data_IF_543742632145
#
_entry.id   IF_543742632145
#
_cell.length_a   1.000
_cell.length_b   1.000
_cell.length_c   1.000
_cell.angle_alpha   90.00
_cell.angle_beta   90.00
_cell.angle_gamma   90.00
#
_symmetry.space_group_name_H-M   'P 1'
#
loop_
_entity.id
_entity.type
_entity.pdbx_description
1 polymer ?
#
# COMPACT_ATOMS: atom_id res chain seq x y z
N UNK A 1 -5.37 1.14 -13.17
CA UNK A 1 -6.37 1.38 -14.53
C UNK A 1 -6.48 0.73 -15.62
N UNK A 2 -4.99 -0.21 -15.31
CA UNK A 2 -4.82 -1.67 -16.09
C UNK A 2 -5.70 -2.66 -16.54
N UNK A 3 -6.29 -2.95 -15.44
CA UNK A 3 -7.33 -4.21 -15.12
C UNK A 3 -8.45 -3.43 -16.10
N UNK A 4 -9.07 -2.35 -16.05
CA UNK A 4 -10.24 -1.91 -16.57
C UNK A 4 -10.33 -2.04 -18.08
N UNK A 5 -9.42 -1.78 -19.01
CA UNK A 5 -9.04 -1.88 -20.09
C UNK A 5 -9.05 -3.16 -20.69
N UNK A 6 -8.58 -4.19 -20.04
CA UNK A 6 -8.42 -5.82 -20.40
C UNK A 6 -9.83 -6.06 -20.65
N UNK A 7 -10.05 -6.49 -21.66
CA UNK A 7 -11.73 -7.15 -22.07
C UNK A 7 -11.97 -9.06 -22.11
N UNK A 8 -10.45 -9.17 -21.89
CA UNK A 8 -10.02 -10.71 -21.81
C UNK A 8 -10.60 -11.39 -20.80
N UNK A 9 -10.46 -11.11 -19.59
CA UNK A 9 -11.07 -12.04 -18.15
C UNK A 9 -11.60 -11.36 -17.37
N UNK A 10 -13.05 -11.45 -17.58
CA UNK A 10 -14.33 -10.55 -16.66
C UNK A 10 -14.21 -11.26 -15.10
N UNK A 11 -13.75 -12.43 -14.60
CA UNK A 11 -13.72 -12.63 -13.46
C UNK A 11 -12.46 -12.11 -13.15
N UNK A 12 -11.24 -12.20 -13.44
CA UNK A 12 -10.16 -12.03 -13.30
C UNK A 12 -9.97 -9.97 -12.68
N UNK A 13 -11.06 -9.52 -13.72
CA UNK A 13 -11.05 -7.91 -13.69
C UNK A 13 -11.79 -7.82 -12.07
N UNK A 14 -12.63 -8.51 -12.18
CA UNK A 14 -14.22 -8.54 -10.94
C UNK A 14 -13.04 -8.75 -9.75
N UNK A 15 -12.23 -9.76 -9.78
CA UNK A 15 -11.09 -9.97 -8.47
C UNK A 15 -10.93 -9.00 -8.24
N UNK A 16 -9.88 -8.07 -9.28
CA UNK A 16 -9.19 -7.29 -9.08
C UNK A 16 -10.13 -6.06 -8.04
N UNK A 17 -10.79 -5.28 -9.02
CA UNK A 17 -11.78 -4.41 -8.74
C UNK A 17 -12.31 -4.01 -7.11
N UNK A 18 -12.57 -5.46 -6.64
CA UNK A 18 -13.20 -5.87 -5.57
C UNK A 18 -12.26 -5.85 -4.42
N UNK A 19 -11.14 -6.64 -5.03
CA UNK A 19 -9.95 -6.63 -3.77
C UNK A 19 -9.47 -5.32 -3.87
N UNK A 20 -9.22 -4.17 -4.86
CA UNK A 20 -8.79 -2.89 -4.35
C UNK A 20 -9.47 -2.01 -3.62
N UNK A 21 -10.90 -2.02 -3.75
CA UNK A 21 -12.09 -1.38 -2.79
C UNK A 21 -11.99 -1.75 -1.46
N UNK A 22 -11.79 -3.06 -1.55
CA UNK A 22 -11.66 -3.57 -0.41
C UNK A 22 -10.30 -3.16 0.37
N UNK A 23 -9.17 -3.68 -0.47
CA UNK A 23 -7.75 -2.96 0.65
C UNK A 23 -7.68 -1.59 1.08
N UNK A 24 -9.25 -0.88 0.00
CA UNK A 24 -8.98 0.78 0.47
C UNK A 24 -9.89 0.46 2.28
N UNK A 25 -10.78 0.02 1.97
CA UNK A 25 -12.04 0.13 2.35
C UNK A 25 -11.54 -0.71 4.45
N UNK A 26 -11.12 -1.72 4.12
CA UNK A 26 -10.38 -2.60 5.41
C UNK A 26 -9.35 -1.94 6.17
N UNK A 27 -8.22 -2.13 4.66
CA UNK A 27 -6.94 -2.12 5.34
C UNK A 27 -6.35 -0.35 5.33
N UNK A 28 -6.97 0.60 4.71
CA UNK A 28 -6.61 2.12 4.93
C UNK A 28 -8.10 2.46 5.51
N UNK A 29 -8.89 2.21 6.31
CA UNK A 29 -9.98 2.95 7.05
C UNK A 29 -9.86 2.02 8.10
N UNK A 30 -10.41 0.63 7.77
CA UNK A 30 -10.80 -0.19 9.92
C UNK A 30 -9.42 -0.66 10.34
N UNK A 31 -8.42 -1.23 9.55
CA UNK A 31 -7.05 -1.48 10.01
C UNK A 31 -6.50 -0.33 10.15
N UNK A 32 -6.47 1.00 9.50
CA UNK A 32 -6.09 1.82 9.96
C UNK A 32 -5.70 3.10 11.06
N UNK A 33 -7.60 2.69 11.37
CA UNK A 33 -8.16 3.29 12.80
C UNK A 33 -7.59 2.51 13.71
N UNK A 34 -7.96 1.34 13.70
CA UNK A 34 -7.29 0.14 15.27
C UNK A 34 -5.87 -0.22 15.48
N UNK A 35 -5.29 0.35 14.57
CA UNK A 35 -3.65 0.50 14.37
C UNK A 35 -2.92 1.18 14.33
N UNK A 36 -3.31 2.51 14.41
CA UNK A 36 -2.85 3.88 14.11
C UNK A 36 -1.57 4.12 15.01
N UNK A 37 -0.33 4.19 14.65
CA UNK A 37 0.37 4.48 14.79
C UNK A 37 1.57 5.63 14.15
N UNK A 38 2.33 6.45 14.55
CA UNK A 38 3.34 7.40 13.70
C UNK A 38 4.53 6.51 13.06
N UNK A 39 4.65 6.47 12.23
CA UNK A 39 6.39 6.16 11.75
C UNK A 39 7.30 6.52 12.27
N UNK A 40 8.52 5.84 11.85
CA UNK A 40 9.85 6.66 12.16
C UNK A 40 10.50 7.53 12.13
N UNK A 41 9.59 8.71 10.94
CA UNK A 41 9.73 10.00 11.00
C UNK A 41 9.17 10.99 12.05
N UNK A 42 8.05 10.16 12.63
CA UNK A 42 7.67 11.14 13.75
C UNK A 42 8.24 10.88 14.99
N UNK A 43 9.13 9.68 15.10
CA UNK A 43 9.17 9.03 16.41
C UNK A 43 9.62 9.56 17.08
N UNK A 44 10.32 10.65 17.31
CA UNK A 44 11.16 12.22 17.92
C UNK A 44 10.29 12.76 18.59
N UNK A 45 9.01 12.93 18.29
CA UNK A 45 7.98 13.83 18.61
C UNK A 45 6.85 13.25 19.75
N UNK A 46 6.63 11.49 19.13
CA UNK A 46 5.55 11.01 19.42
C UNK A 46 6.13 10.34 20.80
N UNK A 47 7.79 10.15 21.31
CA UNK A 47 8.21 8.87 22.22
C UNK A 47 9.24 9.87 22.89
N UNK A 48 8.81 9.94 24.44
CA UNK A 48 9.79 10.69 24.88
C UNK A 48 11.34 9.51 25.08
N UNK A 49 12.42 10.07 25.08
CA UNK A 49 13.39 9.49 25.17
C UNK A 49 14.38 9.59 24.12
N UNK A 50 15.68 8.88 23.66
CA UNK A 50 16.67 8.88 22.52
C UNK A 50 16.30 8.59 21.66
N UNK A 51 15.92 9.52 20.43
CA UNK A 51 15.55 9.41 18.61
C UNK A 51 16.45 8.17 17.99
N UNK A 52 16.04 6.86 18.56
CA UNK A 52 16.77 5.72 17.90
C UNK A 52 16.55 6.01 16.41
N UNK A 53 15.94 6.67 15.48
CA UNK A 53 16.16 6.91 14.05
C UNK A 53 16.75 8.04 13.92
N UNK A 54 17.41 8.70 14.42
CA UNK A 54 18.18 9.99 14.78
C UNK A 54 19.29 9.79 13.74
N UNK A 55 20.05 8.85 13.51
CA UNK A 55 20.96 8.38 12.16
C UNK A 55 20.53 7.92 11.15
N UNK A 56 19.71 7.72 11.15
CA UNK A 56 18.95 7.17 9.92
C UNK A 56 18.41 8.67 9.02
N UNK A 57 17.91 9.36 9.81
CA UNK A 57 17.47 11.00 8.80
C UNK A 57 18.51 11.64 8.98
N UNK A 58 19.69 12.08 9.79
CA UNK A 58 21.03 12.46 9.87
C UNK A 58 21.55 11.73 8.14
N UNK A 59 21.58 10.74 7.47
CA UNK A 59 22.13 10.41 6.48
C UNK A 59 21.15 10.64 5.01
N UNK A 60 19.77 10.49 5.82
CA UNK A 60 18.79 11.00 4.67
C UNK A 60 18.70 12.43 4.15
N UNK A 61 19.39 13.24 5.67
CA UNK A 61 19.34 14.50 5.28
C UNK A 61 20.95 14.98 4.97
N UNK A 62 21.90 14.33 4.85
CA UNK A 62 23.34 14.40 4.09
C UNK A 62 23.31 13.63 2.40
N UNK A 63 22.28 12.96 2.16
CA UNK A 63 21.86 12.59 0.62
C UNK A 63 21.10 13.49 0.34
N UNK A 64 20.28 14.04 0.94
CA UNK A 64 19.45 14.94 0.33
C UNK A 64 20.34 16.20 -0.21
N UNK A 65 21.33 16.86 0.50
CA UNK A 65 21.79 18.01 0.41
C UNK A 65 22.88 17.48 -0.39
N UNK A 66 23.36 16.54 -0.62
CA UNK A 66 24.50 15.98 -2.19
C UNK A 66 23.19 16.03 -3.07
N UNK A 67 22.03 15.21 -3.36
CA UNK A 67 21.33 15.55 -4.27
C UNK A 67 21.24 17.15 -5.08
N UNK A 68 20.94 18.06 -3.95
CA UNK A 68 20.33 19.57 -4.58
C UNK A 68 21.48 19.96 -4.82
N UNK A 69 22.80 19.49 -4.17
CA UNK A 69 23.98 20.55 -4.87
C UNK A 69 24.33 20.19 -6.56
N UNK A 70 24.16 18.43 -6.15
CA UNK A 70 25.17 18.14 -7.43
C UNK A 70 23.76 18.13 -8.62
N UNK A 71 22.76 17.29 -8.58
CA UNK A 71 21.98 17.50 -9.52
C UNK A 71 21.09 18.81 -10.05
N UNK A 72 20.89 19.35 -9.20
CA UNK A 72 20.25 20.97 -9.12
C UNK A 72 18.57 20.20 -9.80
N UNK A 73 17.55 21.05 -8.75
CA UNK A 73 16.51 21.29 -8.94
C UNK A 73 15.58 19.87 -9.06
N UNK A 74 16.59 18.90 -7.97
CA UNK A 74 15.47 17.64 -7.25
C UNK A 74 16.27 17.28 -5.67
N UNK A 75 15.39 16.92 -5.26
CA UNK A 75 15.29 16.47 -3.83
C UNK A 75 14.93 15.34 -3.25
N UNK A 76 14.70 14.94 -2.09
CA UNK A 76 14.06 13.27 -1.11
C UNK A 76 12.73 14.15 -1.00
N UNK A 77 11.72 14.14 -1.79
CA UNK A 77 10.52 14.48 -1.46
C UNK A 77 9.83 14.31 0.04
N UNK A 78 10.37 12.82 0.04
CA UNK A 78 9.43 11.94 1.32
C UNK A 78 9.97 13.27 2.50
N UNK A 79 11.13 14.14 2.71
CA UNK A 79 11.63 14.61 4.23
C UNK A 79 10.49 15.62 4.20
N UNK A 80 10.23 16.52 2.99
CA UNK A 80 8.94 17.56 2.75
C UNK A 80 7.77 17.20 3.09
N UNK A 81 7.89 16.49 2.32
CA UNK A 81 6.22 15.76 3.33
C UNK A 81 6.20 15.61 4.51
N UNK A 82 7.29 14.87 5.35
CA UNK A 82 7.11 14.63 6.69
C UNK A 82 6.78 15.40 7.26
N UNK A 83 7.86 16.62 7.17
CA UNK A 83 7.74 18.29 7.59
C UNK A 83 5.98 18.27 7.45
N UNK A 84 5.85 18.74 6.53
CA UNK A 84 4.06 19.23 5.85
C UNK A 84 3.05 18.56 6.73
N UNK A 85 3.30 16.85 7.04
CA UNK A 85 2.06 16.64 7.97
C UNK A 85 2.64 16.48 9.26
N UNK A 86 4.07 16.82 9.48
CA UNK A 86 4.15 17.00 11.31
C UNK A 86 3.14 18.84 11.39
N UNK A 87 3.41 19.83 10.40
CA UNK A 87 2.89 20.56 10.79
C UNK A 87 1.78 20.66 10.67
N UNK A 88 1.14 20.05 9.64
CA UNK A 88 -0.59 19.82 9.75
C UNK A 88 -1.06 19.19 11.05
N UNK A 89 -0.43 18.39 12.19
CA UNK A 89 -1.06 17.71 12.64
C UNK A 89 -0.62 18.25 14.13
N UNK A 90 0.35 19.34 14.17
CA UNK A 90 0.67 20.26 15.56
C UNK A 90 -0.39 21.42 15.25
N UNK A 91 -0.68 21.97 14.20
CA UNK A 91 -1.95 23.06 14.11
C UNK A 91 -3.45 22.85 14.06
N UNK A 92 -3.37 21.52 14.55
CA UNK A 92 -5.01 20.77 14.85
C UNK A 92 -5.67 21.12 13.19
N UNK A 93 -5.42 21.54 12.41
CA UNK A 93 -5.89 21.44 11.41
C UNK A 93 -6.71 20.30 10.69
N UNK A 94 -7.40 19.99 11.83
CA UNK A 94 -8.70 18.58 11.49
C UNK A 94 -9.24 18.79 9.67
N UNK A 95 -8.24 18.51 8.65
CA UNK A 95 -8.66 18.20 7.65
C UNK A 95 -8.94 16.75 7.31
N UNK A 96 -10.13 16.13 6.49
CA UNK A 96 -10.34 14.84 6.07
C UNK A 96 -8.77 14.66 5.26
N UNK A 97 -7.82 13.93 6.03
CA UNK A 97 -6.72 13.53 5.76
C UNK A 97 -5.25 14.10 6.66
N UNK A 98 -5.73 14.67 7.74
CA UNK A 98 -4.60 14.60 8.59
C UNK A 98 -4.04 13.53 9.09
N UNK A 99 -4.73 12.09 8.90
CA UNK A 99 -3.48 11.03 9.90
C UNK A 99 -2.30 10.78 9.46
N UNK A 100 -1.68 10.64 10.15
CA UNK A 100 -0.46 10.27 10.56
C UNK A 100 -0.29 8.70 10.44
N UNK A 101 -1.10 8.31 10.07
CA UNK A 101 -1.36 6.95 10.65
C UNK A 101 -0.56 6.09 9.85
N UNK A 102 0.70 5.33 9.88
CA UNK A 102 1.54 4.31 9.59
C UNK A 102 0.97 3.56 9.41
N UNK A 103 -0.09 2.37 10.37
CA UNK A 103 -0.26 1.31 10.31
C UNK A 103 -1.32 0.84 9.40
N UNK A 104 -1.66 0.04 8.66
CA UNK A 104 -0.90 -0.75 7.67
C UNK A 104 -0.48 0.20 6.85
N UNK A 105 0.58 -0.20 6.12
CA UNK A 105 0.73 0.58 4.61
C UNK A 105 0.23 0.00 3.48
N UNK A 106 -0.47 1.45 2.93
CA UNK A 106 -1.24 1.16 2.36
C UNK A 106 -0.58 1.18 0.89
N UNK A 107 0.56 1.58 0.67
CA UNK A 107 1.66 1.80 -0.68
C UNK A 107 1.82 0.17 -1.03
N UNK A 108 2.41 -0.69 0.41
CA UNK A 108 2.87 -1.87 0.56
C UNK A 108 1.53 -2.29 -0.30
N UNK A 109 0.29 -2.80 0.35
CA UNK A 109 -0.99 -3.15 0.01
C UNK A 109 -1.21 -2.77 -1.51
N UNK A 110 -1.20 -1.79 -1.97
CA UNK A 110 -1.82 -1.42 -3.67
C UNK A 110 -0.22 -2.54 -4.24
N UNK A 111 0.89 -2.16 -4.02
CA UNK A 111 2.22 -2.81 -4.90
C UNK A 111 1.61 -4.73 -4.78
N UNK A 112 1.36 -5.22 -3.71
CA UNK A 112 1.05 -6.90 -3.63
C UNK A 112 -0.20 -6.68 -4.61
N UNK A 113 -1.29 -5.91 -4.04
CA UNK A 113 -2.30 -6.27 -4.90
C UNK A 113 -1.89 -6.12 -6.84
N UNK A 114 -1.32 -5.07 -7.22
CA UNK A 114 -0.93 -5.33 -8.53
C UNK A 114 0.12 -6.27 -8.86
N UNK A 115 1.01 -6.84 -8.08
CA UNK A 115 1.56 -7.85 -8.32
C UNK A 115 0.86 -9.22 -8.08
N UNK A 116 -0.25 -9.95 -7.05
CA UNK A 116 -1.43 -10.66 -7.37
C UNK A 116 -1.90 -10.52 -8.90
N UNK A 117 -2.67 -9.19 -9.22
CA UNK A 117 -3.78 -9.20 -10.44
C UNK A 117 -2.42 -9.84 -11.69
N UNK A 118 -1.40 -8.69 -11.69
CA UNK A 118 -0.58 -8.87 -12.81
C UNK A 118 0.25 -10.41 -13.14
N UNK A 119 0.67 -10.68 -11.93
CA UNK A 119 1.19 -12.62 -12.14
C UNK A 119 -0.26 -13.59 -12.36
N UNK A 120 -1.23 -13.18 -11.85
CA UNK A 120 -3.13 -13.83 -12.52
C UNK A 120 -2.99 -13.58 -14.20
N UNK A 121 -2.79 -12.46 -14.85
CA UNK A 121 -2.35 -11.95 -16.46
C UNK A 121 -1.29 -13.00 -16.87
N UNK A 122 -0.21 -12.77 -16.36
CA UNK A 122 1.25 -12.72 -16.94
C UNK A 122 2.15 -13.23 -16.08
N UNK A 123 2.63 -14.99 -15.95
CA UNK A 123 4.05 -14.84 -14.81
C UNK A 123 5.15 -13.38 -14.91
N UNK A 124 5.41 -13.39 -16.11
CA UNK A 124 6.84 -12.49 -16.35
C UNK A 124 6.31 -10.70 -15.39
N UNK A 125 5.23 -10.00 -16.19
CA UNK A 125 4.84 -9.00 -15.49
C UNK A 125 4.34 -9.30 -14.07
N UNK A 126 4.07 -10.93 -13.62
CA UNK A 126 3.99 -10.88 -11.62
C UNK A 126 5.01 -10.68 -11.39
N UNK A 127 6.22 -10.94 -11.84
CA UNK A 127 7.74 -10.76 -11.15
C UNK A 127 8.52 -9.63 -11.74
N UNK A 128 7.87 -8.76 -12.11
CA UNK A 128 8.25 -7.03 -12.49
C UNK A 128 7.51 -6.66 -11.21
N UNK A 129 5.85 -7.10 -11.22
CA UNK A 129 5.48 -6.01 -10.48
C UNK A 129 5.87 -7.16 -8.64
N UNK A 130 5.89 -8.12 -8.39
CA UNK A 130 6.83 -8.42 -6.83
C UNK A 130 7.94 -7.51 -7.05
N UNK A 131 9.17 -7.53 -7.86
CA UNK A 131 9.83 -6.21 -7.72
C UNK A 131 9.98 -5.37 -6.95
N UNK A 132 8.42 -4.30 -8.01
CA UNK A 132 8.03 -3.11 -7.40
C UNK A 132 7.38 -3.48 -6.25
N UNK A 133 6.89 -4.46 -5.39
CA UNK A 133 6.52 -4.29 -4.46
C UNK A 133 7.45 -4.78 -3.17
N UNK A 134 8.77 -5.46 -3.25
CA UNK A 134 9.52 -5.45 -2.71
C UNK A 134 10.39 -4.13 -2.69
N UNK A 135 10.58 -3.36 -3.84
CA UNK A 135 11.43 -1.77 -3.96
C UNK A 135 10.31 -1.10 -2.94
N UNK A 136 9.18 -0.72 -3.14
CA UNK A 136 7.99 -0.14 -2.47
C UNK A 136 8.26 -0.58 -0.87
N UNK A 137 8.70 -1.78 -0.50
CA UNK A 137 8.16 -2.47 1.03
C UNK A 137 9.86 -1.63 1.74
N UNK A 138 10.90 -1.57 0.64
CA UNK A 138 12.12 -1.23 0.76
C UNK A 138 12.46 -0.02 1.41
N UNK A 139 11.48 0.89 -0.02
CA UNK A 139 11.63 2.46 0.53
C UNK A 139 10.64 2.69 1.92
N UNK A 140 9.50 2.47 1.43
CA UNK A 140 8.70 2.62 3.21
C UNK A 140 8.95 2.50 4.09
N UNK A 141 10.45 1.73 4.42
CA UNK A 141 11.22 1.60 5.52
C UNK A 141 12.19 2.58 5.60
N UNK A 142 12.86 2.76 4.46
CA UNK A 142 14.45 3.46 4.78
C UNK A 142 13.89 4.77 4.56
N UNK A 143 12.35 5.15 4.25
CA UNK A 143 12.30 6.77 4.11
C UNK A 143 11.73 7.62 5.57
N UNK A 144 11.73 6.06 6.09
CA UNK A 144 11.05 6.18 7.50
C UNK A 144 9.23 6.43 7.41
N UNK A 145 8.90 6.07 6.74
CA UNK A 145 7.57 6.34 6.92
C UNK A 145 6.68 5.28 7.49
N UNK A 146 7.22 3.98 7.70
CA UNK A 146 6.68 2.73 8.00
C UNK A 146 7.76 1.78 8.88
N UNK A 147 7.42 1.08 9.56
CA UNK A 147 8.30 0.21 10.27
C UNK A 147 8.09 -0.83 9.24
N UNK A 148 8.77 -2.24 9.27
CA UNK A 148 8.63 -3.25 8.01
C UNK A 148 7.57 -4.14 8.56
N UNK A 149 7.19 -4.30 9.87
CA UNK A 149 5.91 -4.49 10.19
C UNK A 149 4.60 -4.39 10.12
N UNK A 150 4.67 -2.48 9.25
CA UNK A 150 3.89 -2.50 8.63
C UNK A 150 3.15 -2.88 7.02
N UNK A 151 4.35 -2.61 6.98
CA UNK A 151 4.29 -3.54 4.95
C UNK A 151 3.96 -4.59 5.36
N UNK A 152 4.22 -6.12 6.51
CA UNK A 152 4.08 -7.24 6.48
C UNK A 152 2.49 -7.56 6.56
N UNK A 153 1.97 -6.40 7.84
CA UNK A 153 0.44 -6.68 7.73
C UNK A 153 -0.29 -6.55 6.53
N UNK A 154 0.09 -4.99 6.04
CA UNK A 154 -0.71 -4.95 4.46
C UNK A 154 -0.12 -5.51 3.66
N UNK A 155 0.36 -6.14 3.07
CA UNK A 155 0.93 -7.40 2.61
C UNK A 155 -0.03 -8.59 2.29
N UNK A 156 0.05 -9.34 3.65
CA UNK A 156 -0.82 -10.52 4.25
C UNK A 156 -2.42 -9.60 4.48
N UNK A 157 -3.02 -9.00 4.51
CA UNK A 157 -3.82 -8.51 4.31
C UNK A 157 -4.69 -8.93 2.97
N UNK A 158 -3.85 -7.99 2.28
CA UNK A 158 -4.28 -7.80 1.22
C UNK A 158 -3.94 -9.39 0.16
N UNK A 159 -2.99 -9.98 0.15
CA UNK A 159 -3.56 -11.30 -0.21
C UNK A 159 -4.63 -12.31 -0.06
N UNK A 160 -4.97 -12.15 1.63
CA UNK A 160 -5.87 -12.49 1.93
C UNK A 160 -7.45 -11.81 1.71
N UNK A 161 -7.32 -11.28 1.26
CA UNK A 161 -8.49 -10.06 0.83
C UNK A 161 -8.30 -10.97 -0.65
N UNK A 162 -7.27 -10.55 -1.51
CA UNK A 162 -7.32 -11.18 -2.79
C UNK A 162 -7.67 -12.94 -2.89
N UNK A 163 -7.26 -13.89 -1.84
CA UNK A 163 -7.88 -15.03 -1.68
C UNK A 163 -9.32 -15.49 -2.11
N UNK A 164 -9.94 -14.42 -0.69
CA UNK A 164 -11.27 -14.22 -0.51
C UNK A 164 -12.22 -13.72 -1.50
N UNK A 165 -11.68 -12.90 -2.22
CA UNK A 165 -12.28 -12.29 -3.59
C UNK A 165 -12.23 -13.44 -4.33
N UNK A 166 -11.52 -14.06 -4.71
CA UNK A 166 -11.31 -15.19 -6.06
C UNK A 166 -12.08 -16.52 -5.36
N UNK A 167 -12.70 -16.79 -4.56
CA UNK A 167 -13.05 -17.75 -4.33
C UNK A 167 -14.87 -17.68 -4.51
N UNK A 168 -15.10 -16.41 -3.99
CA UNK A 168 -16.61 -15.67 -3.97
C UNK A 168 -16.96 -15.84 -5.32
N UNK A 169 -16.00 -15.28 -5.87
CA UNK A 169 -16.14 -15.01 -7.56
C UNK A 169 -16.31 -16.09 -8.59
N UNK A 170 -15.20 -17.03 -7.67
CA UNK A 170 -15.67 -18.73 -8.22
C UNK A 170 -16.92 -19.36 -8.22
N UNK A 171 -16.99 -19.27 -6.98
CA UNK A 171 -18.44 -20.32 -6.74
C UNK A 171 -20.09 -19.51 -7.22
N UNK A 172 -19.98 -18.01 -6.98
CA UNK A 172 -21.33 -17.46 -7.79
C UNK A 172 -21.34 -17.60 -9.10
N UNK A 173 -20.00 -17.97 -10.07
CA UNK A 173 -20.06 -18.44 -11.55
C UNK A 173 -20.48 -19.73 -11.59
N UNK A 174 -20.36 -20.51 -10.55
CA UNK A 174 -20.75 -22.50 -11.06
C UNK A 174 -22.52 -22.00 -10.64
N UNK A 175 -23.13 -21.27 -9.63
CA UNK A 175 -24.17 -21.06 -9.37
C UNK A 175 -25.19 -20.81 -10.44
N UNK A 176 -24.70 -19.91 -11.44
CA UNK A 176 -25.16 -19.34 -12.75
C UNK A 176 -25.38 -19.85 -13.63
N UNK A 177 -23.78 -20.99 -13.47
CA UNK A 177 -24.02 -21.92 -15.16
C UNK A 177 -25.30 -23.18 -14.40
N UNK A 178 -25.28 -23.81 -13.52
CA UNK A 178 -26.34 -24.52 -13.06
C UNK A 178 -27.62 -24.82 -13.54
N UNK A 179 -27.93 -22.74 -12.99
CA UNK A 179 -29.53 -22.16 -13.40
C UNK A 179 -29.67 -22.19 -14.46
N UNK A 180 -28.67 -22.10 -15.43
CA UNK A 180 -28.83 -22.50 -17.32
C UNK A 180 -28.69 -23.43 -17.67
N UNK A 181 -28.83 -24.49 -17.17
CA UNK A 181 -29.23 -25.77 -17.91
C UNK A 181 -30.77 -25.93 -17.90
N UNK A 182 -31.22 -25.91 -19.05
CA UNK A 182 -32.80 -26.75 -19.23
C UNK A 182 -32.71 -27.75 -19.46
N UNK A 183 -33.67 -28.13 -18.10
CA UNK A 183 -34.20 -30.04 -18.02
C UNK A 183 -34.56 -29.77 -19.06
N UNK A 184 -33.69 -30.51 -20.60
CA UNK A 184 -34.22 -31.15 -21.54
C UNK A 184 -34.75 -32.32 -21.68
N UNK A 185 -36.13 -32.43 -20.83
CA UNK A 185 -36.96 -33.46 -20.60
C UNK A 185 -38.20 -33.55 -21.90
#
# INVERSE_FOLDING_TARGET
MYFTVIKGNEKLRKQYLVSFFLCWAVVGNIFATLMSSGGPCFYKYLVPGEDVYSGLFARLHEQNNWIITNIGGAEIWALKLQEMLWDFYTEDVTGLGSGISAMPSMHVSVAVLMALGTGALNKYLGYVFWLYAVIIQIGSVHLGWHYAVDGYIGGILTFIIWKMVGMIIATSTDDSAVIRSPQLD
#
